data_IF_173236932031
#
_entry.id   IF_173236932031
#
_cell.length_a   1.000
_cell.length_b   1.000
_cell.length_c   1.000
_cell.angle_alpha   90.00
_cell.angle_beta   90.00
_cell.angle_gamma   90.00
#
_symmetry.space_group_name_H-M   'P 1'
#
loop_
_entity.id
_entity.type
_entity.pdbx_description
1 polymer ?
#
# COMPACT_ATOMS: atom_id res chain seq x y z
N UNK A 1 -26.72 13.18 -3.65
CA UNK A 1 -26.27 12.85 -3.66
C UNK A 1 -25.52 13.02 -3.56
N UNK A 2 -25.51 12.77 -3.60
CA UNK A 2 -24.60 12.35 -4.12
C UNK A 2 -23.63 12.28 -3.99
N UNK A 3 -24.02 12.47 -3.61
CA UNK A 3 -23.19 12.40 -3.89
C UNK A 3 -22.32 11.91 -3.98
N UNK A 4 -22.24 12.02 -3.44
CA UNK A 4 -21.63 11.68 -3.87
C UNK A 4 -20.64 11.57 -4.55
N UNK A 5 -21.15 11.85 -4.23
CA UNK A 5 -20.59 11.27 -4.98
C UNK A 5 -19.65 11.82 -5.12
N UNK A 6 -19.97 11.77 -4.94
CA UNK A 6 -19.22 11.36 -6.11
C UNK A 6 -18.09 11.99 -6.18
N UNK A 7 -18.19 11.70 -5.71
CA UNK A 7 -17.22 12.26 -5.98
C UNK A 7 -16.38 12.24 -6.45
N UNK A 8 -16.61 12.31 -6.08
CA UNK A 8 -15.79 11.60 -6.38
C UNK A 8 -15.11 11.71 -6.76
N UNK A 9 -14.95 11.60 -6.53
CA UNK A 9 -14.71 11.14 -6.81
C UNK A 9 -14.07 11.13 -7.16
N UNK A 10 -14.07 11.29 -7.42
CA UNK A 10 -13.77 10.73 -7.68
C UNK A 10 -12.54 10.99 -8.55
N UNK A 11 -11.52 11.20 -8.88
CA UNK A 11 -10.25 10.36 -8.77
C UNK A 11 -10.39 9.19 -8.48
N UNK A 12 -10.59 8.85 -7.07
CA UNK A 12 -10.50 7.58 -6.47
C UNK A 12 -11.38 6.70 -7.73
N UNK A 13 -11.06 6.61 -8.69
CA UNK A 13 -11.59 5.53 -9.65
C UNK A 13 -12.01 4.07 -9.26
N UNK A 14 -12.99 3.67 -8.69
CA UNK A 14 -12.57 2.19 -7.67
C UNK A 14 -12.12 1.04 -9.02
N UNK A 15 -12.16 1.34 -10.15
CA UNK A 15 -11.91 0.41 -11.06
C UNK A 15 -9.85 0.84 -11.19
N UNK A 16 -9.79 1.84 -11.04
CA UNK A 16 -8.27 1.76 -10.75
C UNK A 16 -7.20 0.94 -10.03
N UNK A 17 -6.61 -0.07 -11.07
CA UNK A 17 -6.12 -0.84 -10.11
C UNK A 17 -4.60 -0.47 -9.85
N UNK A 18 -3.94 0.26 -10.12
CA UNK A 18 -2.47 1.07 -10.02
C UNK A 18 -2.72 2.32 -9.33
N UNK A 19 -2.04 2.61 -8.29
CA UNK A 19 -2.22 3.72 -7.40
C UNK A 19 -0.61 3.72 -7.06
N UNK A 20 -0.61 5.52 -7.17
CA UNK A 20 0.74 6.12 -6.89
C UNK A 20 0.63 6.31 -5.41
N UNK A 21 1.81 6.25 -4.82
CA UNK A 21 1.68 6.60 -3.56
C UNK A 21 1.17 7.24 -2.89
N UNK A 22 0.61 8.51 -3.19
CA UNK A 22 0.01 9.16 -2.56
C UNK A 22 -1.38 8.96 -2.57
N UNK A 23 -2.08 8.10 -3.92
CA UNK A 23 -3.04 8.00 -3.80
C UNK A 23 -3.63 6.45 -2.90
N UNK A 24 -2.50 5.85 -2.90
CA UNK A 24 -2.64 4.54 -2.19
C UNK A 24 -2.71 5.41 -0.70
N UNK A 25 -2.29 6.32 -0.22
CA UNK A 25 -1.83 6.48 0.90
C UNK A 25 -3.31 7.04 1.32
N UNK A 26 -4.39 7.47 0.51
CA UNK A 26 -5.56 8.81 0.53
C UNK A 26 -6.60 7.19 0.64
N UNK A 27 -6.22 6.16 0.36
CA UNK A 27 -7.19 4.97 -0.53
C UNK A 27 -7.38 4.31 1.03
N UNK A 28 -6.00 4.51 1.77
CA UNK A 28 -6.35 3.36 2.37
C UNK A 28 -5.49 3.69 3.80
N UNK A 29 -6.10 5.19 4.20
CA UNK A 29 -5.29 5.60 4.91
C UNK A 29 -4.04 5.74 6.17
N UNK A 30 -2.99 4.94 5.33
CA UNK A 30 -1.91 4.66 6.07
C UNK A 30 -0.80 6.30 5.33
N UNK A 31 0.15 6.19 5.94
CA UNK A 31 0.90 7.48 5.90
C UNK A 31 1.75 7.16 4.64
N UNK A 32 1.72 8.43 4.26
CA UNK A 32 2.90 8.43 2.64
C UNK A 32 4.28 7.28 3.18
N UNK A 33 5.18 8.37 4.50
CA UNK A 33 5.96 8.22 4.51
C UNK A 33 6.15 6.79 5.31
N UNK A 34 4.73 5.80 5.91
CA UNK A 34 4.75 5.20 5.95
C UNK A 34 4.84 4.08 4.74
N UNK A 35 4.05 3.75 3.78
CA UNK A 35 4.31 3.67 2.17
C UNK A 35 5.39 3.69 1.92
N UNK A 36 6.30 4.58 2.16
CA UNK A 36 7.52 5.14 1.40
C UNK A 36 8.72 3.69 1.97
N UNK A 37 8.58 3.89 3.31
CA UNK A 37 9.16 2.96 4.27
C UNK A 37 8.77 1.05 4.17
N UNK A 38 7.44 1.07 3.89
CA UNK A 38 7.21 -0.14 3.60
C UNK A 38 7.86 -0.94 2.23
N UNK A 39 8.03 -0.03 1.57
CA UNK A 39 8.60 -0.37 0.13
C UNK A 39 10.06 -0.55 -0.02
N UNK A 40 10.56 0.66 1.10
CA UNK A 40 12.25 0.34 0.71
C UNK A 40 12.26 -0.90 1.54
N UNK A 41 11.98 -1.40 2.41
CA UNK A 41 12.40 -2.84 3.15
C UNK A 41 11.57 -4.09 2.28
N UNK A 42 11.11 -3.86 1.82
CA UNK A 42 10.90 -4.80 0.93
C UNK A 42 9.59 -5.15 0.84
N UNK A 43 8.49 -5.20 1.76
CA UNK A 43 7.03 -5.81 2.11
C UNK A 43 6.38 -5.30 1.67
N UNK A 44 6.48 -4.22 0.90
CA UNK A 44 5.45 -3.52 -0.13
C UNK A 44 5.74 -3.69 -1.49
N UNK A 45 5.07 -4.48 -2.27
CA UNK A 45 5.20 -4.71 -3.43
C UNK A 45 5.37 -3.14 -4.16
N UNK A 46 5.78 -2.50 -5.05
CA UNK A 46 4.99 -2.00 -5.88
C UNK A 46 6.09 -2.12 -7.37
N UNK A 47 5.46 -1.35 -8.62
CA UNK A 47 5.88 -1.72 -9.70
C UNK A 47 6.83 -0.49 -10.29
N UNK A 48 7.82 -0.08 -10.77
CA UNK A 48 8.53 1.29 -10.93
C UNK A 48 9.04 0.99 -12.52
N UNK A 49 9.35 1.83 -13.31
CA UNK A 49 9.52 1.78 -14.39
C UNK A 49 11.30 2.07 -14.56
N UNK A 50 11.71 2.56 -13.45
CA UNK A 50 13.11 3.06 -13.46
C UNK A 50 13.34 3.62 -12.42
N UNK A 51 14.35 4.19 -11.56
CA UNK A 51 15.00 4.26 -10.49
C UNK A 51 14.50 5.82 -9.95
N UNK A 52 14.31 6.74 -10.58
CA UNK A 52 13.65 7.78 -10.03
C UNK A 52 12.03 8.00 -10.25
N UNK A 53 11.60 6.81 -11.38
CA UNK A 53 10.16 7.06 -11.62
C UNK A 53 9.04 6.81 -10.89
N UNK A 54 8.00 7.06 -10.98
CA UNK A 54 7.08 7.13 -9.60
C UNK A 54 6.78 5.78 -9.70
N UNK A 55 6.64 4.92 -8.62
CA UNK A 55 6.27 4.17 -7.86
C UNK A 55 4.29 3.85 -8.31
N UNK A 56 4.13 2.61 -8.10
CA UNK A 56 2.40 2.03 -8.28
C UNK A 56 2.67 0.77 -7.70
N UNK A 57 1.28 1.27 -7.18
CA UNK A 57 1.38 0.14 -6.06
C UNK A 57 -0.02 -0.46 -7.41
N UNK A 58 -0.26 -1.99 -6.55
CA UNK A 58 -1.57 -2.67 -7.12
C UNK A 58 -2.86 -2.32 -5.82
N UNK A 59 -3.61 -1.82 -6.38
CA UNK A 59 -4.48 -1.30 -4.83
C UNK A 59 -4.65 -2.98 -4.35
N UNK A 60 -5.41 -3.85 -4.72
CA UNK A 60 -5.91 -4.81 -4.11
C UNK A 60 -4.84 -5.52 -3.18
N UNK A 61 -3.47 -5.73 -3.88
CA UNK A 61 -2.63 -6.47 -2.91
C UNK A 61 -2.05 -5.68 -2.11
N UNK A 62 -1.85 -4.26 -2.57
CA UNK A 62 -1.59 -3.43 -1.32
C UNK A 62 -2.26 -3.42 0.03
N UNK A 63 -3.24 -3.14 0.00
CA UNK A 63 -4.39 -3.22 0.64
C UNK A 63 -4.57 -4.91 1.71
N UNK A 64 -4.61 -5.95 1.11
CA UNK A 64 -4.05 -6.87 1.69
C UNK A 64 -3.20 -6.77 2.64
N UNK A 65 -1.93 -6.27 2.01
CA UNK A 65 -0.57 -6.43 2.63
C UNK A 65 -1.01 -5.40 3.76
N UNK A 66 -1.66 -4.57 3.48
CA UNK A 66 -1.56 -3.59 5.32
C UNK A 66 -2.61 -4.32 6.33
N UNK A 67 -2.87 -4.87 5.38
CA UNK A 67 -3.82 -5.95 6.69
C UNK A 67 -2.91 -7.00 7.52
N UNK A 68 -2.64 -7.52 6.59
CA UNK A 68 -1.56 -8.16 6.75
C UNK A 68 -0.07 -7.95 8.23
N UNK A 69 0.31 -7.04 7.38
CA UNK A 69 1.19 -6.33 8.57
C UNK A 69 0.88 -6.03 9.84
N UNK A 70 -0.12 -5.29 9.52
CA UNK A 70 -1.17 -4.72 10.92
C UNK A 70 -1.22 -5.94 11.82
N UNK A 71 -2.28 -6.99 11.31
CA UNK A 71 -2.15 -8.75 12.12
C UNK A 71 -0.78 -8.75 12.54
N UNK A 72 0.37 -8.82 12.04
CA UNK A 72 1.97 -9.09 12.52
C UNK A 72 2.45 -8.38 13.57
N UNK A 73 1.82 -7.09 13.58
CA UNK A 73 2.13 -5.81 14.52
C UNK A 73 1.66 -5.82 15.66
N UNK A 74 0.54 -6.36 15.71
CA UNK A 74 -1.00 -6.79 16.48
C UNK A 74 0.08 -7.86 17.56
N UNK A 75 0.15 -9.03 17.26
CA UNK A 75 1.01 -9.64 17.32
C UNK A 75 2.22 -9.60 18.15
N UNK A 76 2.85 -8.33 18.14
CA UNK A 76 4.33 -8.07 18.79
C UNK A 76 5.62 -8.40 17.69
N UNK A 77 5.60 -8.93 16.47
CA UNK A 77 6.52 -8.92 16.01
C UNK A 77 7.14 -7.57 15.55
N UNK A 78 8.14 -8.19 15.68
CA UNK A 78 9.70 -6.52 14.73
C UNK A 78 9.36 -6.34 13.76
N UNK A 79 10.00 -5.02 13.39
CA UNK A 79 9.88 -5.05 12.00
C UNK A 79 11.04 -6.42 11.27
N UNK A 80 11.65 -6.44 11.59
CA UNK A 80 12.41 -7.45 11.26
C UNK A 80 11.87 -8.96 11.22
N UNK A 81 10.72 -9.49 12.17
CA UNK A 81 10.53 -10.40 11.78
C UNK A 81 9.22 -10.55 10.59
N UNK A 82 9.05 -9.36 10.70
CA UNK A 82 7.81 -9.13 9.80
C UNK A 82 8.29 -9.31 8.36
N UNK A 83 9.53 -8.66 7.93
CA UNK A 83 10.45 -8.68 6.72
C UNK A 83 10.67 -10.25 6.61
N UNK A 84 11.05 -10.66 7.81
CA UNK A 84 11.31 -12.27 7.29
C UNK A 84 10.20 -12.94 6.99
N UNK A 85 8.90 -12.70 7.63
CA UNK A 85 7.70 -13.40 7.34
C UNK A 85 7.14 -13.49 5.86
N UNK A 86 7.88 -12.18 5.16
CA UNK A 86 7.21 -12.39 3.72
C UNK A 86 7.93 -12.67 3.25
N UNK A 87 9.01 -12.37 3.19
CA UNK A 87 10.63 -13.06 2.71
C UNK A 87 9.91 -14.84 2.49
N UNK A 88 10.07 -15.25 3.70
CA UNK A 88 9.89 -16.64 3.55
C UNK A 88 8.72 -17.54 3.08
N UNK A 89 7.54 -16.61 2.66
CA UNK A 89 6.68 -17.16 2.23
C UNK A 89 6.23 -16.41 0.75
N UNK A 90 6.59 -17.72 0.00
CA UNK A 90 6.90 -17.54 -1.13
C UNK A 90 5.95 -18.41 -2.11
#
# INVERSE_FOLDING_TARGET
>A
MSKKINKKKTKNNPQKELLTTSELAEASGVRYGTIKYYSQIGILPFEQAGERLRRYYKKKEALKRFNKIQRLKDKRLTIEEIIKHFKDKK
#
